data_IF_072736628958
#
_entry.id   IF_072736628958
#
_cell.length_a   1.000
_cell.length_b   1.000
_cell.length_c   1.000
_cell.angle_alpha   90.00
_cell.angle_beta   90.00
_cell.angle_gamma   90.00
#
_symmetry.space_group_name_H-M   'P 1'
#
loop_
_entity.id
_entity.type
_entity.pdbx_description
1 polymer ?
#
# COMPACT_ATOMS: atom_id res chain seq x y z
N UNK A 1 -6.30 30.82 81.21
CA UNK A 1 -5.77 29.30 80.61
C UNK A 1 -6.57 28.97 79.40
N UNK A 2 -5.52 29.24 78.11
CA UNK A 2 -6.34 29.12 76.79
C UNK A 2 -5.53 27.62 76.22
N UNK A 3 -6.01 26.60 76.16
CA UNK A 3 -5.73 25.13 75.77
C UNK A 3 -6.01 25.35 74.13
N UNK A 4 -4.74 25.88 73.41
CA UNK A 4 -4.60 25.84 71.81
C UNK A 4 -4.33 23.94 71.49
N UNK A 5 -5.47 23.84 71.00
CA UNK A 5 -5.49 22.39 69.95
C UNK A 5 -5.30 22.54 68.58
N UNK A 6 -4.14 21.46 68.27
CA UNK A 6 -3.76 21.79 67.06
C UNK A 6 -3.88 21.07 66.35
N UNK A 7 -4.87 20.68 65.29
CA UNK A 7 -5.17 19.76 64.32
C UNK A 7 -4.42 19.28 63.05
N UNK A 8 -3.28 18.15 62.82
CA UNK A 8 -3.05 17.43 62.12
C UNK A 8 -3.55 17.20 60.92
N UNK A 9 -3.68 18.09 59.77
CA UNK A 9 -3.95 17.01 58.99
C UNK A 9 -3.04 16.55 58.05
N UNK A 10 -2.92 14.97 58.04
CA UNK A 10 -2.49 14.08 57.42
C UNK A 10 -2.68 13.60 55.98
N UNK A 11 -1.90 14.66 54.62
CA UNK A 11 -2.53 14.72 53.77
C UNK A 11 -1.64 13.38 53.16
N UNK A 12 -2.44 12.31 52.89
CA UNK A 12 -2.48 11.29 52.00
C UNK A 12 -2.14 11.43 50.36
N UNK A 13 -0.68 11.03 50.12
CA UNK A 13 0.06 11.35 49.32
C UNK A 13 -0.75 9.77 48.23
N UNK A 14 -1.41 10.06 47.57
CA UNK A 14 -1.67 8.70 46.72
C UNK A 14 -0.77 8.98 45.20
N UNK A 15 0.30 7.93 45.73
CA UNK A 15 1.21 7.82 44.49
C UNK A 15 0.20 6.68 43.65
N UNK A 16 -0.19 7.27 42.25
CA UNK A 16 -0.70 6.11 41.25
C UNK A 16 0.74 5.68 41.27
N UNK A 17 0.74 4.30 41.48
CA UNK A 17 1.88 3.40 40.19
C UNK A 17 1.21 2.75 39.39
N UNK A 18 2.04 3.63 38.33
CA UNK A 18 1.54 3.31 36.84
C UNK A 18 2.35 1.67 37.06
N UNK A 19 1.11 0.79 36.84
CA UNK A 19 1.80 -0.97 35.72
C UNK A 19 2.00 -0.65 35.08
N UNK A 20 3.92 -1.20 35.16
CA UNK A 20 4.36 -1.29 33.89
C UNK A 20 3.79 -2.26 32.91
N UNK A 21 3.22 -1.53 31.39
CA UNK A 21 2.17 -2.10 30.59
C UNK A 21 3.18 -3.14 30.10
N UNK A 22 3.30 -4.50 30.29
CA UNK A 22 3.48 -5.46 29.81
C UNK A 22 3.55 -5.32 27.98
N UNK A 23 5.14 -5.55 27.33
CA UNK A 23 5.00 -5.42 25.95
C UNK A 23 4.30 -6.91 25.69
N UNK A 24 3.35 -6.52 24.59
CA UNK A 24 2.82 -7.25 23.38
C UNK A 24 3.95 -8.10 22.82
N UNK A 25 3.32 -8.89 21.56
CA UNK A 25 3.72 -9.61 21.00
C UNK A 25 2.73 -9.75 19.75
N UNK A 26 2.95 -8.76 18.61
CA UNK A 26 2.16 -8.64 17.56
C UNK A 26 2.87 -9.73 16.08
N UNK A 27 2.15 -10.33 15.54
CA UNK A 27 2.17 -10.92 14.17
C UNK A 27 2.21 -10.22 13.32
N UNK A 28 3.01 -9.25 12.20
CA UNK A 28 2.89 -8.85 10.95
C UNK A 28 3.63 -9.44 9.82
N UNK A 29 2.57 -9.41 8.69
CA UNK A 29 3.27 -9.54 7.52
C UNK A 29 3.03 -8.13 6.76
N UNK A 30 3.30 -9.13 5.48
CA UNK A 30 3.88 -7.95 4.16
C UNK A 30 3.57 -8.75 3.39
N UNK A 31 2.08 -7.83 2.40
CA UNK A 31 1.79 -8.63 1.07
C UNK A 31 2.49 -9.12 0.09
N UNK A 32 3.45 -8.05 -0.28
CA UNK A 32 3.99 -8.64 -1.65
C UNK A 32 5.71 -8.94 -1.08
N UNK A 33 6.05 -9.60 -0.34
CA UNK A 33 7.33 -10.32 0.02
C UNK A 33 7.00 -11.69 0.46
N UNK A 34 7.49 -12.51 -0.29
CA UNK A 34 7.60 -13.81 -0.03
C UNK A 34 8.38 -14.67 0.45
N UNK A 35 8.23 -15.26 1.97
CA UNK A 35 9.20 -16.13 2.74
C UNK A 35 10.14 -15.21 3.70
N UNK A 36 10.19 -15.71 4.44
CA UNK A 36 10.62 -15.24 5.76
C UNK A 36 12.02 -14.64 5.78
N UNK A 37 12.97 -15.62 5.31
CA UNK A 37 14.31 -14.77 4.56
C UNK A 37 13.98 -13.35 4.13
N UNK A 38 13.16 -13.22 2.97
CA UNK A 38 12.84 -11.79 2.59
C UNK A 38 12.40 -10.87 3.11
N UNK A 39 11.14 -11.08 4.03
CA UNK A 39 10.69 -9.94 5.11
C UNK A 39 12.11 -9.93 6.17
N UNK A 40 12.83 -10.72 6.64
CA UNK A 40 14.02 -10.00 7.47
C UNK A 40 15.16 -9.68 7.15
N UNK A 41 14.99 -9.42 5.69
CA UNK A 41 15.93 -8.45 5.08
C UNK A 41 15.52 -7.17 4.56
N UNK A 42 14.39 -7.57 3.75
CA UNK A 42 13.59 -6.55 3.25
C UNK A 42 12.96 -5.45 4.72
N UNK A 43 12.36 -6.21 5.05
CA UNK A 43 11.38 -5.66 6.36
C UNK A 43 12.33 -5.07 7.85
N UNK A 44 13.18 -6.22 8.11
CA UNK A 44 14.21 -5.92 9.63
C UNK A 44 14.37 -4.75 9.95
N UNK A 45 14.49 -3.43 9.31
CA UNK A 45 14.64 -2.28 10.16
C UNK A 45 13.74 -1.33 10.28
N UNK A 46 12.34 -2.15 9.34
CA UNK A 46 11.18 -1.55 9.80
C UNK A 46 10.42 -1.99 11.38
N UNK A 47 10.65 -3.69 11.66
CA UNK A 47 10.37 -4.11 12.95
C UNK A 47 11.09 -3.53 13.81
N UNK A 48 12.43 -3.17 13.75
CA UNK A 48 13.28 -3.36 14.87
C UNK A 48 12.75 -1.66 15.28
N UNK A 49 12.53 -0.68 14.15
CA UNK A 49 11.94 0.83 14.70
C UNK A 49 10.61 0.81 14.93
N UNK A 50 9.87 -0.21 14.73
CA UNK A 50 8.52 -0.09 15.37
C UNK A 50 8.62 -0.79 16.95
N UNK A 51 9.46 -1.79 17.11
CA UNK A 51 9.81 -2.31 18.37
C UNK A 51 10.29 -1.27 19.37
N UNK A 52 10.75 -0.20 18.82
CA UNK A 52 11.67 0.59 19.39
C UNK A 52 10.63 2.02 20.03
N UNK A 53 10.36 1.95 18.90
CA UNK A 53 8.80 3.12 19.28
C UNK A 53 7.66 2.63 20.08
N UNK A 54 7.56 1.63 20.13
CA UNK A 54 6.11 1.24 20.66
C UNK A 54 6.61 0.24 22.11
N UNK A 55 7.41 -0.08 22.17
CA UNK A 55 7.88 -0.74 23.34
C UNK A 55 7.38 -2.23 23.29
N UNK A 56 6.45 -2.74 21.93
CA UNK A 56 5.93 -3.40 22.24
C UNK A 56 6.81 -4.72 21.29
N UNK A 57 6.49 -6.01 20.74
CA UNK A 57 7.35 -7.14 20.08
C UNK A 57 6.48 -7.72 18.84
N UNK A 58 7.37 -7.62 17.71
CA UNK A 58 7.01 -7.46 16.27
C UNK A 58 7.53 -9.46 15.80
N UNK A 59 7.09 -9.96 15.52
CA UNK A 59 7.08 -11.15 14.84
C UNK A 59 6.88 -11.75 13.31
N UNK A 60 7.38 -11.72 12.39
CA UNK A 60 7.37 -11.42 11.41
C UNK A 60 6.16 -13.28 10.81
N UNK A 61 5.44 -12.96 10.00
CA UNK A 61 4.32 -14.14 9.43
C UNK A 61 4.43 -14.02 8.33
N UNK A 62 4.94 -14.78 7.41
CA UNK A 62 5.29 -15.21 6.00
C UNK A 62 3.52 -15.50 5.51
N UNK A 63 3.59 -14.77 4.31
CA UNK A 63 2.36 -15.23 3.70
C UNK A 63 3.12 -15.44 2.19
N UNK A 64 2.21 -15.97 1.02
CA UNK A 64 2.50 -16.35 -0.19
C UNK A 64 1.69 -15.77 -0.98
N UNK A 65 0.67 -14.88 -0.57
CA UNK A 65 -0.18 -14.60 -1.34
C UNK A 65 -0.95 -13.28 -0.70
N UNK A 66 -1.58 -12.55 -1.49
CA UNK A 66 -2.30 -11.26 -1.05
C UNK A 66 -3.91 -11.74 -0.72
N UNK A 67 -4.24 -12.53 -1.01
CA UNK A 67 -5.53 -13.73 -0.46
C UNK A 67 -5.22 -14.12 1.20
N UNK A 68 -4.03 -14.98 0.45
CA UNK A 68 -3.47 -15.44 2.25
C UNK A 68 -2.97 -14.50 3.51
N UNK A 69 -2.73 -13.35 3.09
CA UNK A 69 -3.09 -12.63 4.12
C UNK A 69 -4.33 -11.77 4.96
N UNK A 70 -5.06 -12.35 4.58
CA UNK A 70 -7.18 -11.34 4.28
C UNK A 70 -7.24 -12.72 5.42
N UNK A 71 -7.07 -13.75 4.60
CA UNK A 71 -7.09 -15.34 5.30
C UNK A 71 -6.89 -15.53 6.67
N UNK A 72 -5.41 -15.12 7.00
CA UNK A 72 -4.81 -14.64 8.29
C UNK A 72 -5.32 -14.22 9.32
N UNK A 73 -5.50 -12.98 8.96
CA UNK A 73 -6.21 -11.53 9.78
C UNK A 73 -7.61 -12.04 10.19
N UNK A 74 -8.73 -12.48 9.27
CA UNK A 74 -9.54 -13.86 9.69
C UNK A 74 -9.68 -14.47 10.85
N UNK A 75 -8.92 -15.11 10.72
CA UNK A 75 -8.51 -16.41 11.49
C UNK A 75 -7.48 -16.06 12.57
N UNK A 76 -6.98 -14.55 12.99
CA UNK A 76 -6.55 -14.13 14.12
C UNK A 76 -5.17 -14.66 13.95
N UNK A 77 -4.32 -15.36 12.92
CA UNK A 77 -3.46 -15.49 13.08
C UNK A 77 -1.84 -14.52 12.73
N UNK A 78 -2.79 -13.56 12.42
CA UNK A 78 -1.55 -12.03 11.88
C UNK A 78 -2.78 -10.80 12.40
N UNK A 79 -2.05 -9.90 13.14
CA UNK A 79 -2.21 -8.58 13.33
C UNK A 79 -2.34 -7.56 13.21
N UNK A 80 -0.87 -7.46 12.14
CA UNK A 80 -0.78 -6.10 11.79
C UNK A 80 -0.10 -6.07 10.04
N UNK A 81 -0.71 -6.02 9.04
CA UNK A 81 -0.47 -6.33 7.63
C UNK A 81 0.30 -5.23 6.94
N UNK A 82 1.19 -4.76 6.22
CA UNK A 82 1.85 -3.76 5.42
C UNK A 82 1.27 -4.48 4.10
N UNK A 83 0.54 -3.22 3.01
CA UNK A 83 0.25 -4.06 2.29
C UNK A 83 -0.48 -2.33 1.09
N UNK A 84 -0.50 -3.01 -0.48
CA UNK A 84 -0.55 -1.41 -1.21
C UNK A 84 -2.77 -1.69 -1.40
N UNK A 85 -2.93 -0.59 -1.81
CA UNK A 85 -4.31 -0.13 -1.57
C UNK A 85 -5.40 -0.76 -2.50
N UNK A 86 -5.07 -1.68 -3.04
CA UNK A 86 -6.25 -2.36 -4.15
C UNK A 86 -6.04 -4.12 -2.83
N UNK A 87 -4.71 -4.55 -2.40
CA UNK A 87 -5.36 -5.72 -1.32
C UNK A 87 -5.76 -5.06 0.05
N UNK A 88 -5.54 -3.65 0.36
CA UNK A 88 -6.09 -3.48 1.28
C UNK A 88 -7.87 -3.40 1.01
N UNK A 89 -8.38 -2.88 0.42
CA UNK A 89 -9.63 -3.07 -0.17
C UNK A 89 -10.22 -4.57 -0.28
N UNK A 90 -9.94 -5.57 -0.22
CA UNK A 90 -10.05 -6.41 -0.34
C UNK A 90 -9.86 -7.52 1.25
N UNK A 91 -8.87 -6.87 1.80
CA UNK A 91 -8.44 -7.98 2.72
C UNK A 91 -9.71 -6.65 3.98
N UNK A 92 -9.95 -5.60 4.02
CA UNK A 92 -11.27 -4.99 4.41
C UNK A 92 -12.22 -5.66 4.53
N UNK A 93 -12.70 -6.08 3.10
CA UNK A 93 -13.81 -6.77 2.83
C UNK A 93 -13.88 -8.15 3.24
N UNK A 94 -13.09 -9.10 3.62
CA UNK A 94 -12.73 -9.74 3.74
C UNK A 94 -12.91 -10.39 5.24
N UNK A 95 -12.06 -9.21 5.98
CA UNK A 95 -11.30 -9.68 7.76
C UNK A 95 -11.62 -8.47 8.23
N UNK A 96 -12.56 -7.78 7.52
CA UNK A 96 -12.78 -6.51 8.56
C UNK A 96 -11.76 -5.49 8.99
N UNK A 97 -10.37 -5.42 8.34
CA UNK A 97 -9.36 -5.02 9.26
C UNK A 97 -9.56 -3.53 8.87
N UNK A 98 -8.97 -2.40 9.42
CA UNK A 98 -8.83 -1.52 9.48
C UNK A 98 -7.86 -0.59 9.28
N UNK A 99 -7.45 0.60 8.87
CA UNK A 99 -6.17 1.60 8.48
C UNK A 99 -5.71 1.58 9.73
N UNK A 100 -4.71 1.45 9.88
CA UNK A 100 -3.57 1.90 11.24
C UNK A 100 -2.93 3.38 10.69
N UNK A 101 -1.85 3.24 10.03
CA UNK A 101 -1.26 4.28 9.17
C UNK A 101 -0.85 4.30 7.70
N UNK A 102 -0.69 5.46 7.19
CA UNK A 102 -0.36 5.49 5.34
C UNK A 102 1.15 5.26 5.55
N UNK A 103 1.58 4.68 4.62
CA UNK A 103 3.09 5.36 3.80
C UNK A 103 2.75 5.67 2.82
N UNK A 104 2.91 6.87 2.42
CA UNK A 104 3.04 7.97 1.46
C UNK A 104 4.22 7.57 0.30
N UNK A 105 3.93 7.46 -0.89
CA UNK A 105 4.75 7.41 -2.07
C UNK A 105 4.43 8.60 -2.55
N UNK A 106 5.56 9.32 -3.01
CA UNK A 106 5.63 10.59 -3.43
C UNK A 106 5.64 9.83 -5.40
N UNK A 107 4.75 10.85 -6.17
CA UNK A 107 4.52 10.77 -7.42
C UNK A 107 3.84 9.09 -7.98
N UNK A 108 2.96 8.41 -7.02
CA UNK A 108 2.67 7.56 -6.78
C UNK A 108 1.07 7.65 -7.80
N UNK A 109 1.18 7.87 -8.84
CA UNK A 109 0.12 7.59 -9.89
C UNK A 109 0.22 6.22 -11.59
N UNK A 110 -0.77 5.72 -12.17
CA UNK A 110 -0.08 5.23 -13.03
C UNK A 110 -0.36 5.92 -14.41
N UNK A 111 0.02 5.48 -15.40
CA UNK A 111 -0.54 5.78 -16.94
C UNK A 111 -0.56 4.76 -18.18
N UNK A 112 -0.78 5.17 -19.25
CA UNK A 112 -1.11 4.48 -20.37
C UNK A 112 -0.27 5.04 -21.40
N UNK A 113 0.91 4.24 -21.68
CA UNK A 113 2.03 4.81 -22.41
C UNK A 113 1.58 3.85 -24.11
N UNK A 114 2.13 4.51 -24.76
CA UNK A 114 2.47 4.13 -26.35
C UNK A 114 3.64 4.41 -26.56
N UNK A 115 4.18 3.84 -28.22
CA UNK A 115 5.28 4.22 -28.90
C UNK A 115 4.90 5.44 -29.20
N UNK A 116 5.58 6.55 -29.62
CA UNK A 116 5.28 8.00 -29.92
C UNK A 116 5.08 8.07 -31.56
N UNK A 117 5.99 6.89 -32.22
CA UNK A 117 5.41 6.83 -33.17
C UNK A 117 3.91 6.14 -34.03
N UNK A 118 3.46 5.72 -32.93
CA UNK A 118 2.43 5.19 -33.29
C UNK A 118 1.23 5.75 -33.55
N UNK A 119 0.05 5.50 -34.20
CA UNK A 119 -1.42 5.64 -34.21
C UNK A 119 -2.26 6.17 -33.05
N UNK A 120 -1.49 5.07 -31.77
CA UNK A 120 -2.37 5.62 -31.06
C UNK A 120 -2.52 7.07 -30.62
N UNK A 121 -3.52 7.94 -30.20
CA UNK A 121 -3.85 9.36 -30.17
C UNK A 121 -3.92 9.12 -28.47
N UNK A 122 -5.14 8.44 -28.30
CA UNK A 122 -6.31 8.84 -27.29
C UNK A 122 -6.46 7.20 -26.49
N UNK A 123 -6.83 7.18 -25.40
CA UNK A 123 -7.01 6.18 -24.78
C UNK A 123 -8.26 4.87 -25.54
N UNK A 124 -8.87 5.55 -26.67
CA UNK A 124 -9.93 5.10 -27.40
C UNK A 124 -9.91 4.33 -28.67
N UNK A 125 -8.35 5.13 -29.11
CA UNK A 125 -7.64 4.21 -30.33
C UNK A 125 -6.72 2.89 -30.08
N UNK A 126 -7.62 2.52 -28.76
CA UNK A 126 -7.00 1.06 -28.33
C UNK A 126 -8.33 0.18 -28.31
N UNK A 127 -9.37 0.34 -28.46
CA UNK A 127 -10.55 -0.64 -28.81
C UNK A 127 -9.93 -1.82 -29.82
N UNK A 128 -9.79 -2.89 -29.53
CA UNK A 128 -9.88 -4.45 -30.15
C UNK A 128 -7.90 -4.57 -30.13
N UNK A 129 -7.18 -3.49 -29.52
CA UNK A 129 -6.02 -4.01 -29.54
C UNK A 129 -5.67 -4.53 -27.88
N UNK A 130 -4.12 -4.94 -28.34
CA UNK A 130 -3.48 -5.76 -26.99
C UNK A 130 -2.89 -4.70 -26.26
N UNK A 131 -2.71 -4.79 -25.15
CA UNK A 131 -2.13 -4.06 -23.68
C UNK A 131 -1.58 -5.26 -22.79
N UNK A 132 -0.46 -4.59 -22.49
CA UNK A 132 0.44 -5.17 -21.16
C UNK A 132 -0.20 -4.46 -20.22
N UNK A 133 0.11 -5.19 -19.02
CA UNK A 133 0.03 -4.74 -17.90
C UNK A 133 0.30 -5.41 -16.86
N UNK A 134 0.76 -4.86 -15.91
CA UNK A 134 1.85 -5.72 -14.30
C UNK A 134 0.60 -6.78 -13.82
N UNK A 135 1.02 -7.48 -13.10
CA UNK A 135 0.31 -8.21 -12.47
C UNK A 135 -1.20 -8.09 -11.82
N UNK A 136 -2.05 -9.20 -12.14
CA UNK A 136 -3.86 -9.28 -11.40
C UNK A 136 -3.67 -8.94 -10.15
N UNK A 137 -4.49 -7.71 -9.61
CA UNK A 137 -4.53 -6.64 -8.68
C UNK A 137 -3.92 -5.88 -8.46
N UNK A 138 -2.96 -5.54 -9.23
CA UNK A 138 -1.75 -4.44 -8.60
C UNK A 138 -2.70 -3.00 -8.63
N UNK A 139 -2.39 -2.28 -8.13
CA UNK A 139 -3.41 -0.90 -8.25
C UNK A 139 -2.87 -0.28 -8.71
N UNK A 140 -1.47 0.27 -9.51
CA UNK A 140 -1.34 1.09 -10.20
C UNK A 140 -0.67 0.56 -11.64
N UNK A 141 -0.66 -0.69 -11.92
CA UNK A 141 -0.15 -1.54 -13.12
C UNK A 141 -1.56 -2.18 -13.91
N UNK A 142 -2.51 -2.59 -12.89
CA UNK A 142 -3.68 -3.30 -13.67
C UNK A 142 -5.32 -2.55 -13.33
N UNK A 143 -5.01 -2.07 -11.79
CA UNK A 143 -6.37 -1.49 -11.46
C UNK A 143 -6.98 -0.16 -12.40
N UNK A 144 -6.24 0.69 -11.97
CA UNK A 144 -5.75 2.01 -12.47
C UNK A 144 -5.80 1.99 -14.01
N UNK A 145 -4.81 1.67 -14.64
CA UNK A 145 -4.81 1.57 -16.01
C UNK A 145 -6.00 1.15 -16.81
N UNK A 146 -6.77 -0.05 -16.19
CA UNK A 146 -8.39 -0.18 -16.58
C UNK A 146 -9.28 0.64 -16.06
N UNK A 147 -9.15 1.42 -15.48
CA UNK A 147 -10.01 2.85 -14.97
C UNK A 147 -9.83 3.68 -16.08
N UNK A 148 -8.61 3.95 -16.62
CA UNK A 148 -8.28 5.01 -17.14
C UNK A 148 -9.06 4.57 -18.48
N UNK A 149 -8.96 3.44 -19.23
CA UNK A 149 -9.60 3.18 -20.20
C UNK A 149 -11.24 3.26 -20.04
N UNK A 150 -11.61 2.52 -18.72
CA UNK A 150 -13.36 2.97 -19.03
C UNK A 150 -13.79 4.27 -18.36
N UNK A 151 -13.18 5.05 -18.16
CA UNK A 151 -12.98 6.49 -18.08
C UNK A 151 -12.91 7.09 -19.42
N UNK A 152 -12.13 6.88 -20.67
CA UNK A 152 -12.77 7.38 -21.90
C UNK A 152 -13.44 6.13 -22.76
N UNK A 153 -14.29 5.64 -21.53
CA UNK A 153 -15.54 4.65 -22.49
C UNK A 153 -14.97 3.20 -23.35
N UNK A 154 -14.06 3.05 -23.09
CA UNK A 154 -13.71 1.26 -23.35
C UNK A 154 -13.91 0.56 -21.71
N UNK A 155 -14.94 -0.65 -22.05
CA UNK A 155 -14.75 -1.95 -21.43
C UNK A 155 -13.67 -2.85 -21.11
N UNK A 156 -13.03 -2.21 -20.20
CA UNK A 156 -11.17 -3.18 -20.40
C UNK A 156 -11.96 -4.42 -20.43
N UNK A 157 -12.62 -5.05 -19.82
CA UNK A 157 -13.09 -6.43 -20.03
C UNK A 157 -13.26 -7.44 -21.26
N UNK A 158 -13.82 -6.02 -22.24
CA UNK A 158 -14.61 -6.96 -23.76
C UNK A 158 -13.84 -5.52 -24.94
N UNK A 159 -13.33 -4.18 -24.71
CA UNK A 159 -12.86 -3.70 -25.67
C UNK A 159 -11.36 -3.78 -26.39
N UNK A 160 -10.63 -4.45 -25.16
CA UNK A 160 -9.14 -4.57 -25.42
C UNK A 160 -8.82 -5.76 -24.89
N UNK A 161 -7.22 -6.44 -25.68
CA UNK A 161 -7.05 -7.33 -24.99
C UNK A 161 -6.24 -7.53 -23.72
N UNK A 162 -6.28 -7.79 -22.46
CA UNK A 162 -5.10 -7.39 -21.84
C UNK A 162 -3.99 -8.86 -21.71
N UNK A 163 -3.01 -8.27 -21.80
CA UNK A 163 -1.65 -9.72 -21.38
C UNK A 163 -0.79 -9.05 -19.87
N UNK A 164 -1.43 -9.65 -19.08
CA UNK A 164 -0.27 -9.50 -17.12
C UNK A 164 1.11 -10.31 -17.92
N UNK A 165 2.21 -8.72 -17.68
CA UNK A 165 3.78 -9.22 -17.52
C UNK A 165 4.27 -8.51 -16.51
N UNK A 166 5.26 -8.76 -16.28
CA UNK A 166 6.36 -8.08 -15.82
C UNK A 166 7.01 -6.80 -16.64
N UNK A 167 6.85 -5.95 -15.45
CA UNK A 167 7.22 -4.39 -16.26
C UNK A 167 8.08 -4.03 -16.93
N UNK A 168 9.14 -5.20 -16.92
CA UNK A 168 10.48 -5.46 -17.91
C UNK A 168 9.69 -6.28 -19.46
N UNK A 169 8.94 -7.07 -19.16
CA UNK A 169 8.60 -7.89 -20.41
C UNK A 169 7.53 -6.45 -20.98
N UNK A 170 6.66 -6.06 -20.23
CA UNK A 170 5.84 -4.91 -21.12
C UNK A 170 6.08 -3.94 -21.51
N UNK A 171 7.37 -3.88 -21.23
CA UNK A 171 8.43 -2.23 -21.73
C UNK A 171 8.79 -3.17 -23.19
N UNK A 172 9.67 -4.23 -23.31
CA UNK A 172 10.35 -4.89 -24.30
C UNK A 172 9.17 -5.16 -25.39
N UNK A 173 7.95 -5.58 -25.34
CA UNK A 173 6.81 -5.92 -25.66
C UNK A 173 6.25 -4.39 -26.40
N UNK A 174 6.16 -3.63 -25.69
CA UNK A 174 5.74 -2.27 -26.48
C UNK A 174 6.54 -1.65 -27.64
N UNK A 175 8.31 -2.05 -27.13
CA UNK A 175 9.37 -1.56 -28.44
C UNK A 175 8.95 -2.37 -29.42
N UNK A 176 8.79 -3.59 -29.43
CA UNK A 176 8.80 -4.20 -30.28
C UNK A 176 7.53 -4.69 -31.17
N UNK A 177 6.48 -3.28 -30.54
CA UNK A 177 4.68 -3.19 -31.34
C UNK A 177 3.83 -4.81 -31.05
N UNK A 178 4.56 -5.73 -30.13
CA UNK A 178 3.76 -6.94 -29.58
C UNK A 178 2.53 -6.40 -29.01
N UNK A 179 2.86 -5.22 -28.11
CA UNK A 179 1.62 -5.07 -27.54
C UNK A 179 1.55 -3.25 -27.81
N UNK A 180 0.43 -2.94 -28.12
CA UNK A 180 -0.09 -1.35 -28.82
C UNK A 180 0.52 -0.51 -27.30
N UNK A 181 -0.68 -0.88 -26.18
CA UNK A 181 0.31 0.02 -25.32
C UNK A 181 0.64 -0.55 -24.04
N UNK A 182 1.12 0.44 -22.81
CA UNK A 182 1.62 -0.87 -21.74
C UNK A 182 0.57 0.52 -20.47
N UNK A 183 -0.14 -0.40 -19.68
CA UNK A 183 -0.44 0.37 -18.74
C UNK A 183 0.23 -0.10 -17.06
N UNK A 184 0.84 1.52 -16.99
CA UNK A 184 1.79 1.14 -15.87
C UNK A 184 2.16 1.88 -14.35
N UNK A 185 2.71 1.82 -13.34
CA UNK A 185 3.06 2.66 -12.67
C UNK A 185 3.94 3.10 -12.84
N UNK A 186 3.97 4.69 -13.39
CA UNK A 186 4.53 5.49 -14.00
C UNK A 186 6.69 5.81 -13.36
N UNK A 187 6.27 6.18 -12.31
CA UNK A 187 7.89 6.26 -11.88
C UNK A 187 8.14 5.14 -12.09
N UNK A 188 8.11 4.11 -11.28
CA UNK A 188 8.54 2.67 -11.13
C UNK A 188 9.05 2.54 -12.41
N UNK A 189 8.37 3.17 -13.72
CA UNK A 189 8.62 2.71 -14.91
C UNK A 189 9.82 3.37 -15.66
N UNK A 190 9.98 4.46 -15.24
CA UNK A 190 10.76 5.46 -15.54
C UNK A 190 12.04 5.65 -14.68
N UNK A 191 11.93 5.74 -13.55
CA UNK A 191 13.27 5.46 -12.68
C UNK A 191 13.98 3.69 -12.77
N UNK A 192 12.98 2.80 -12.86
CA UNK A 192 12.95 1.48 -13.19
C UNK A 192 13.73 0.73 -14.38
N UNK A 193 13.41 1.23 -15.44
CA UNK A 193 13.45 0.48 -16.30
C UNK A 193 13.85 1.47 -17.78
N UNK A 194 13.07 2.40 -17.86
CA UNK A 194 13.11 3.15 -19.19
C UNK A 194 14.11 3.93 -18.82
N UNK A 195 14.47 4.55 -17.98
CA UNK A 195 15.45 5.97 -17.75
C UNK A 195 17.06 5.02 -17.87
N UNK A 196 16.94 3.65 -17.80
CA UNK A 196 18.36 2.80 -18.05
C UNK A 196 18.31 2.23 -19.43
N UNK A 197 17.21 2.08 -20.23
CA UNK A 197 16.96 1.53 -21.53
C UNK A 197 17.61 2.94 -22.10
N UNK A 198 18.96 2.46 -22.77
CA UNK A 198 19.88 3.38 -24.16
C UNK A 198 19.59 3.07 -25.47
N UNK A 199 18.67 2.15 -25.87
CA UNK A 199 18.21 1.44 -27.06
C UNK A 199 17.59 1.94 -27.65
N UNK A 200 16.41 3.20 -26.92
CA UNK A 200 15.87 3.90 -27.85
C UNK A 200 15.93 5.03 -27.46
N UNK A 201 15.62 6.18 -28.33
CA UNK A 201 16.03 7.61 -27.98
C UNK A 201 14.65 8.27 -26.80
N UNK A 202 15.31 9.67 -26.16
CA UNK A 202 14.08 10.48 -25.24
C UNK A 202 13.20 10.60 -26.24
N UNK A 203 11.64 10.53 -25.92
CA UNK A 203 10.41 10.95 -26.56
C UNK A 203 10.33 9.29 -27.48
N UNK A 204 10.78 8.53 -27.26
CA UNK A 204 10.36 7.29 -27.92
C UNK A 204 8.85 6.65 -27.23
N UNK A 205 8.53 7.62 -26.55
CA UNK A 205 7.39 6.98 -25.76
C UNK A 205 6.59 8.51 -25.86
N UNK A 206 4.81 7.81 -25.47
CA UNK A 206 4.17 8.90 -25.15
C UNK A 206 3.16 8.40 -23.94
N UNK A 207 3.09 9.26 -23.29
CA UNK A 207 1.23 9.11 -22.30
C UNK A 207 0.28 9.63 -23.03
N UNK A 208 -0.31 8.82 -23.26
CA UNK A 208 -1.97 8.95 -23.52
C UNK A 208 -3.14 9.22 -22.77
N UNK A 209 -2.48 8.72 -21.22
CA UNK A 209 -3.53 8.74 -20.32
C UNK A 209 -2.71 8.54 -18.76
N UNK A 210 -3.28 9.65 -17.81
CA UNK A 210 -2.67 9.65 -16.32
C UNK A 210 -3.69 9.54 -15.56
N UNK A 211 -3.25 9.16 -14.37
CA UNK A 211 -4.81 9.36 -13.38
C UNK A 211 -4.09 10.59 -12.40
N UNK A 212 -4.80 10.84 -11.38
CA UNK A 212 -4.34 11.92 -10.05
C UNK A 212 -3.26 10.82 -9.50
N UNK A 213 -3.24 11.26 -8.17
CA UNK A 213 -2.57 10.33 -7.31
C UNK A 213 -3.24 9.55 -6.72
N UNK A 214 -2.56 7.86 -6.47
CA UNK A 214 -3.00 6.87 -5.67
C UNK A 214 -3.38 6.67 -4.75
N UNK A 215 -3.68 5.99 -3.73
CA UNK A 215 -3.98 6.00 -2.28
C UNK A 215 -2.55 5.57 -1.68
N UNK A 216 -2.07 6.11 -0.45
CA UNK A 216 -0.68 5.39 0.23
C UNK A 216 -1.04 3.85 0.24
N UNK A 217 0.28 3.15 0.00
CA UNK A 217 0.34 1.84 0.15
C UNK A 217 -0.02 2.17 2.50
N UNK A 218 0.15 1.31 3.47
CA UNK A 218 -0.92 1.23 4.76
C UNK A 218 -0.32 -0.13 5.49
N UNK A 219 -0.23 0.54 6.75
CA UNK A 219 0.16 -0.82 8.30
C UNK A 219 -1.64 -0.98 7.87
N UNK A 220 -2.20 -1.80 8.41
CA UNK A 220 -3.55 -2.65 8.60
C UNK A 220 -3.25 -3.16 9.92
N UNK A 221 -4.35 -2.64 10.98
CA UNK A 221 -4.70 -3.59 11.83
C UNK A 221 -6.12 -5.08 11.63
N UNK A 222 -5.88 -6.28 12.50
CA UNK A 222 -6.85 -6.73 12.36
C UNK A 222 -8.11 -6.34 13.50
N UNK A 223 -9.67 -6.95 13.02
CA UNK A 223 -10.46 -6.35 13.60
C UNK A 223 -10.68 -6.91 15.15
N UNK A 224 -9.24 -7.96 15.16
CA UNK A 224 -9.57 -9.06 16.70
C UNK A 224 -8.29 -7.46 17.78
N UNK A 225 -7.91 -6.80 16.93
CA UNK A 225 -7.41 -5.96 18.41
C UNK A 225 -8.36 -4.82 18.48
N UNK A 226 -8.07 -4.16 19.81
CA UNK A 226 -8.80 -3.51 20.72
C UNK A 226 -8.25 -1.94 19.81
N UNK A 227 -9.06 -1.24 19.69
CA UNK A 227 -9.59 -0.37 18.82
C UNK A 227 -8.21 1.00 19.77
N UNK A 228 -8.61 1.16 21.32
CA UNK A 228 -7.58 1.86 22.60
C UNK A 228 -5.82 1.40 22.22
N UNK A 229 -5.63 -0.32 22.02
CA UNK A 229 -4.45 -0.24 21.52
C UNK A 229 -3.74 -0.09 20.11
N UNK A 230 -4.74 -0.14 19.16
CA UNK A 230 -4.83 0.76 18.11
C UNK A 230 -4.00 2.00 18.03
N UNK A 231 -4.76 2.77 18.47
CA UNK A 231 -4.79 4.19 18.70
C UNK A 231 -3.13 4.23 19.25
N UNK A 232 -3.00 3.15 20.38
CA UNK A 232 -1.63 3.92 21.33
C UNK A 232 -0.30 3.45 20.00
N UNK A 233 -0.83 2.22 19.61
CA UNK A 233 0.22 2.12 17.88
C UNK A 233 0.58 3.25 16.99
N UNK A 234 -0.63 3.44 16.62
CA UNK A 234 -1.10 4.63 15.73
C UNK A 234 -0.37 6.02 16.02
N UNK A 235 -0.43 6.59 17.46
CA UNK A 235 0.63 7.66 17.94
C UNK A 235 2.01 6.98 18.32
N UNK A 236 2.43 6.14 18.24
CA UNK A 236 3.73 5.52 18.63
C UNK A 236 4.47 5.61 17.23
N UNK A 237 3.74 4.96 15.72
CA UNK A 237 4.24 5.22 15.00
C UNK A 237 4.57 6.48 14.05
N UNK A 238 3.15 7.59 14.57
CA UNK A 238 3.42 9.17 14.16
C UNK A 238 4.36 9.40 14.81
N UNK A 239 4.27 9.48 16.00
CA UNK A 239 5.74 10.11 17.03
C UNK A 239 6.79 9.98 16.75
N UNK A 240 7.04 8.82 15.80
CA UNK A 240 8.22 8.39 15.23
C UNK A 240 8.43 7.90 14.19
N UNK A 241 7.73 8.83 13.06
CA UNK A 241 7.48 8.76 11.67
C UNK A 241 8.64 8.84 10.97
N UNK A 242 9.76 9.65 11.06
CA UNK A 242 11.15 9.80 10.76
C UNK A 242 11.85 8.32 10.81
N UNK A 243 12.20 8.14 12.45
CA UNK A 243 13.32 6.77 12.33
C UNK A 243 12.18 5.57 11.34
N UNK A 244 10.70 5.56 11.37
CA UNK A 244 10.50 4.58 11.12
C UNK A 244 10.48 4.75 9.58
N UNK A 245 10.32 6.09 8.82
CA UNK A 245 10.51 5.86 7.25
C UNK A 245 11.60 5.83 6.84
N UNK A 246 12.97 6.38 7.38
CA UNK A 246 14.38 6.28 7.11
C UNK A 246 14.52 4.79 7.02
N UNK A 247 14.07 3.42 8.09
CA UNK A 247 14.18 2.48 8.64
C UNK A 247 13.62 1.32 7.23
N UNK A 248 12.61 2.05 7.00
CA UNK A 248 12.07 1.36 5.29
C UNK A 248 12.88 1.61 4.38
N UNK A 249 13.07 3.05 4.33
CA UNK A 249 14.00 3.62 2.49
C UNK A 249 15.29 3.17 3.24
N UNK A 250 15.92 2.57 3.80
CA UNK A 250 17.11 2.30 4.13
C UNK A 250 17.87 0.96 3.22
N UNK A 251 16.83 0.06 3.33
CA UNK A 251 17.24 -1.03 2.77
C UNK A 251 17.53 -1.03 1.19
N UNK A 252 16.37 0.63 1.06
CA UNK A 252 16.67 0.17 -1.13
C UNK A 252 15.89 -1.21 -1.49
N UNK A 253 16.15 -1.16 -3.23
CA UNK A 253 15.40 -2.29 -3.68
C UNK A 253 14.26 -2.19 -3.83
N UNK A 254 13.26 -3.19 -3.61
CA UNK A 254 11.79 -2.69 -3.79
C UNK A 254 11.40 -1.89 -2.59
N UNK A 255 11.87 -1.12 -1.48
CA UNK A 255 11.33 -0.28 -0.65
C UNK A 255 12.15 1.16 -1.30
N UNK A 256 12.67 1.04 -2.36
CA UNK A 256 12.92 2.67 -3.13
C UNK A 256 11.80 3.33 -3.48
N UNK A 257 10.90 2.74 -3.79
CA UNK A 257 9.73 3.01 -3.99
C UNK A 257 8.82 3.84 -3.38
N UNK A 258 9.87 4.06 -1.84
CA UNK A 258 9.04 4.71 -0.88
C UNK A 258 10.25 5.76 -0.74
N UNK A 259 11.36 6.23 -1.09
CA UNK A 259 11.65 7.06 -1.16
C UNK A 259 11.44 9.01 -1.15
N UNK A 260 11.74 9.68 -0.07
CA UNK A 260 10.84 10.63 -0.16
C UNK A 260 9.71 10.58 0.85
N UNK A 261 8.92 9.31 1.31
CA UNK A 261 8.29 9.06 2.24
C UNK A 261 7.71 9.39 3.51
N UNK A 262 6.30 10.02 3.94
CA UNK A 262 6.51 9.98 5.61
C UNK A 262 5.26 9.50 6.19
N UNK A 263 5.43 8.76 7.19
CA UNK A 263 3.66 7.75 7.77
C UNK A 263 2.98 8.99 7.97
N UNK A 264 1.47 8.77 7.47
CA UNK A 264 0.42 9.62 7.54
C UNK A 264 -0.64 9.46 8.38
N UNK A 265 -1.35 10.17 8.56
CA UNK A 265 -2.76 9.53 8.96
C UNK A 265 -3.88 9.45 8.16
N UNK A 266 -4.50 8.08 8.22
CA UNK A 266 -4.93 7.45 6.74
C UNK A 266 -6.54 7.02 7.62
N UNK A 267 -7.27 7.13 6.30
CA UNK A 267 -8.79 6.67 7.02
C UNK A 267 -9.20 5.58 5.79
N UNK A 268 -10.51 4.74 6.15
CA UNK A 268 -10.83 4.15 4.65
C UNK A 268 -11.72 4.72 3.68
N UNK A 269 -11.93 6.00 3.92
CA UNK A 269 -12.69 7.06 2.96
C UNK A 269 -11.33 6.75 1.91
N UNK A 270 -9.90 7.16 2.07
CA UNK A 270 -8.99 7.78 1.27
C UNK A 270 -9.24 6.39 0.14
N UNK A 271 -9.42 5.21 0.09
CA UNK A 271 -9.46 4.17 -1.07
C UNK A 271 -10.69 3.71 -1.32
N UNK A 272 -12.00 4.95 -0.80
CA UNK A 272 -12.68 4.76 -2.27
C UNK A 272 -12.46 4.71 -3.75
N UNK A 273 -11.69 5.70 -4.25
CA UNK A 273 -10.93 5.74 -5.66
C UNK A 273 -11.19 4.28 -5.58
N UNK A 274 -9.99 3.17 -5.27
CA UNK A 274 -9.72 1.74 -5.70
C UNK A 274 -10.56 0.70 -5.53
N UNK A 275 -11.65 1.39 -4.84
CA UNK A 275 -12.88 0.60 -5.09
C UNK A 275 -13.95 0.92 -6.26
N UNK A 276 -13.92 1.91 -6.56
CA UNK A 276 -14.35 2.05 -8.18
C UNK A 276 -13.63 1.26 -8.87
N UNK A 277 -11.81 1.61 -8.85
CA UNK A 277 -11.20 0.69 -9.89
C UNK A 277 -11.77 -1.15 -10.24
N UNK A 278 -11.98 -1.45 -9.34
CA UNK A 278 -12.46 -3.00 -9.30
C UNK A 278 -14.09 -3.15 -10.05
N UNK A 279 -14.86 -1.86 -10.17
CA UNK A 279 -16.00 -2.26 -10.87
C UNK A 279 -15.30 -1.89 -12.79
N UNK A 280 -14.04 -1.51 -12.75
CA UNK A 280 -13.48 -0.99 -14.32
C UNK A 280 -12.99 -2.64 -14.69
N UNK A 281 -12.68 -3.82 -13.83
CA UNK A 281 -11.99 -5.36 -14.27
C UNK A 281 -12.85 -6.46 -13.89
N UNK A 282 -14.46 -5.98 -13.55
CA UNK A 282 -15.50 -7.00 -13.88
C UNK A 282 -15.71 -7.28 -11.92
N UNK A 283 -14.99 -6.88 -11.41
CA UNK A 283 -15.17 -7.39 -9.64
C UNK A 283 -15.89 -6.64 -8.87
N UNK A 284 -17.22 -6.26 -9.52
CA UNK A 284 -18.13 -5.21 -8.51
C UNK A 284 -18.01 -5.37 -6.66
N UNK A 285 -18.10 -7.11 -6.65
CA UNK A 285 -17.98 -7.30 -5.05
C UNK A 285 -16.82 -6.58 -4.14
N UNK A 286 -15.97 -5.90 -4.67
CA UNK A 286 -14.96 -5.19 -4.23
C UNK A 286 -15.06 -3.46 -4.21
N UNK A 287 -16.34 -3.12 -4.90
CA UNK A 287 -17.08 -1.90 -5.05
C UNK A 287 -17.60 -1.43 -3.92
N UNK A 288 -17.91 -1.73 -3.36
CA UNK A 288 -19.23 -1.18 -2.12
C UNK A 288 -18.39 -0.77 -1.27
N UNK A 289 -18.79 0.32 -0.57
CA UNK A 289 -18.13 0.89 0.28
C UNK A 289 -18.47 0.34 1.98
N UNK A 290 -17.80 0.01 2.40
CA UNK A 290 -17.35 -0.91 3.63
C UNK A 290 -17.78 -0.15 5.18
N UNK A 291 -18.16 1.09 4.66
CA UNK A 291 -18.08 1.90 6.23
C UNK A 291 -19.56 2.38 6.16
N UNK A 292 -20.55 2.53 5.23
CA UNK A 292 -22.09 3.05 5.64
C UNK A 292 -23.04 2.20 6.50
#
# INVERSE_FOLDING_TARGET
>A
MIRSVLAGALGAVLTFSSLPAFAETFKLAVTDVEGLERLQTEWGPFKEALEKATGDTFEFYPVNSRTAAAEALRAKRVDLVVTGPAEYVVINKIAHAKPLVGLSRPDYFCSIVVMAKSDVITPKDLKGKKIAMDDIGSTSGHLCPSQLLADYGLDPTKDVEITHVSRAVGHEALKRGDVAAFGVNYMSWVNGIRGKDKSVPQGAFRVIARSGDLPNDLVLYGAHIDDKKAEDLRKAMLDHKADIADAIVSVGGENAKYRGMDLVAVNDAAYEPVRSMFKAIGQPQYADFAGQ
#
